data_IF_791255797029
#
_entry.id   IF_791255797029
#
_cell.length_a   1.000
_cell.length_b   1.000
_cell.length_c   1.000
_cell.angle_alpha   90.00
_cell.angle_beta   90.00
_cell.angle_gamma   90.00
#
_symmetry.space_group_name_H-M   'P 1'
#
loop_
_entity.id
_entity.type
_entity.pdbx_description
1 polymer ?
#
# COMPACT_ATOMS: atom_id res chain seq x y z
N UNK A 1 -7.00 -14.40 3.43
CA UNK A 1 -6.66 -13.61 1.93
C UNK A 1 -5.97 -12.21 2.63
N UNK A 2 -4.80 -12.11 1.65
CA UNK A 2 -4.10 -10.88 1.90
C UNK A 2 -4.20 -9.27 1.21
N UNK A 3 -4.65 -8.55 2.03
CA UNK A 3 -4.78 -7.21 0.72
C UNK A 3 -4.55 -5.83 1.04
N UNK A 4 -3.46 -5.97 1.52
CA UNK A 4 -2.58 -4.55 1.64
C UNK A 4 -1.68 -4.30 0.34
N UNK A 5 -1.21 -3.35 0.41
CA UNK A 5 -0.10 -3.17 -0.35
C UNK A 5 1.43 -3.46 -0.43
N UNK A 6 1.69 -3.78 0.88
CA UNK A 6 2.83 -4.46 0.91
C UNK A 6 2.77 -5.95 1.02
N UNK A 7 1.61 -6.44 0.88
CA UNK A 7 1.27 -7.70 0.32
C UNK A 7 1.47 -8.16 -1.29
N UNK A 8 1.24 -7.39 -1.95
CA UNK A 8 1.02 -6.79 -3.57
C UNK A 8 2.31 -7.16 -3.63
N UNK A 9 3.25 -6.18 -2.81
CA UNK A 9 4.88 -5.89 -3.26
C UNK A 9 5.51 -7.14 -2.64
N UNK A 10 5.36 -7.70 -1.92
CA UNK A 10 6.24 -9.21 -1.53
C UNK A 10 5.71 -10.25 -2.97
N UNK A 11 4.29 -10.34 -3.46
CA UNK A 11 4.14 -11.39 -4.26
C UNK A 11 4.47 -10.67 -5.90
N UNK A 12 4.78 -9.64 -6.10
CA UNK A 12 5.58 -9.42 -7.06
C UNK A 12 7.39 -9.51 -7.17
N UNK A 13 7.92 -9.67 -5.35
CA UNK A 13 9.13 -9.79 -5.92
C UNK A 13 9.50 -11.46 -5.81
N UNK A 14 8.45 -11.63 -5.12
CA UNK A 14 7.97 -13.30 -5.46
C UNK A 14 8.18 -13.75 -6.60
N UNK A 15 7.05 -13.58 -7.76
CA UNK A 15 7.21 -13.41 -9.07
C UNK A 15 8.23 -12.93 -9.64
N UNK A 16 9.47 -12.04 -9.41
CA UNK A 16 10.55 -11.54 -10.22
C UNK A 16 11.87 -12.42 -9.81
N UNK A 17 11.13 -13.53 -8.49
CA UNK A 17 12.39 -14.46 -8.09
C UNK A 17 12.51 -15.67 -9.00
N UNK A 18 11.51 -16.02 -9.21
CA UNK A 18 10.85 -17.31 -10.15
C UNK A 18 11.02 -16.74 -11.17
N UNK A 19 10.92 -15.64 -11.96
CA UNK A 19 11.16 -15.14 -13.06
C UNK A 19 13.00 -15.41 -13.61
N UNK A 20 14.12 -15.27 -12.15
CA UNK A 20 15.22 -15.37 -12.64
C UNK A 20 15.78 -17.06 -12.43
N UNK A 21 14.74 -17.92 -11.48
CA UNK A 21 14.67 -19.12 -11.47
C UNK A 21 15.05 -20.00 -13.01
N UNK A 22 16.27 -20.29 -12.92
CA UNK A 22 16.73 -21.45 -14.10
C UNK A 22 16.63 -22.91 -14.10
N UNK A 23 16.43 -22.74 -13.00
CA UNK A 23 15.82 -24.62 -12.77
C UNK A 23 14.49 -24.69 -12.31
N UNK A 24 13.50 -23.60 -12.46
CA UNK A 24 12.15 -23.97 -11.91
C UNK A 24 11.52 -22.39 -12.71
N UNK A 25 11.90 -22.55 -14.03
CA UNK A 25 11.31 -20.98 -14.23
C UNK A 25 9.86 -20.69 -14.45
N UNK A 26 9.61 -19.45 -13.94
CA UNK A 26 7.95 -19.17 -14.44
C UNK A 26 7.53 -19.20 -15.67
N UNK A 27 6.54 -19.74 -15.96
CA UNK A 27 5.90 -19.18 -17.15
C UNK A 27 5.70 -17.95 -17.54
N UNK A 28 6.09 -17.12 -18.52
CA UNK A 28 6.37 -15.61 -19.11
C UNK A 28 4.67 -15.30 -19.13
N UNK A 29 3.77 -15.91 -19.75
CA UNK A 29 2.31 -15.30 -20.09
C UNK A 29 1.25 -15.29 -18.52
N UNK A 30 1.91 -16.39 -17.67
CA UNK A 30 1.35 -15.95 -15.87
C UNK A 30 2.39 -14.84 -15.31
N UNK A 31 3.44 -14.55 -15.50
CA UNK A 31 4.23 -13.81 -15.14
C UNK A 31 3.88 -12.35 -15.85
N UNK A 32 3.36 -11.88 -17.04
CA UNK A 32 2.97 -11.16 -17.59
C UNK A 32 1.39 -10.53 -16.94
N UNK A 33 0.55 -11.65 -16.64
CA UNK A 33 -0.46 -11.79 -16.01
C UNK A 33 -0.76 -10.97 -14.65
N UNK A 34 0.44 -11.55 -13.85
CA UNK A 34 0.36 -10.64 -12.39
C UNK A 34 0.60 -9.21 -12.59
N UNK A 35 1.74 -9.27 -13.51
CA UNK A 35 2.42 -7.66 -13.92
C UNK A 35 0.96 -6.71 -14.10
N UNK A 36 0.02 -7.11 -14.96
CA UNK A 36 -1.21 -6.64 -15.23
C UNK A 36 -2.19 -6.25 -14.48
N UNK A 37 -2.70 -7.39 -13.69
CA UNK A 37 -3.12 -6.64 -12.40
C UNK A 37 -2.89 -5.86 -11.49
N UNK A 38 -1.23 -6.02 -11.28
CA UNK A 38 -0.50 -5.62 -10.34
C UNK A 38 -0.84 -3.79 -10.50
N UNK A 39 -0.38 -3.24 -11.94
CA UNK A 39 -0.46 -2.41 -12.59
C UNK A 39 -2.02 -1.48 -12.61
N UNK A 40 -2.64 -2.15 -12.26
CA UNK A 40 -3.94 -1.71 -12.14
C UNK A 40 -5.12 -1.64 -10.68
N UNK A 41 -3.99 -2.26 -9.43
CA UNK A 41 -4.02 -2.32 -7.87
C UNK A 41 -3.45 -0.63 -7.92
N UNK A 42 -1.96 -0.38 -8.45
CA UNK A 42 -1.02 0.60 -8.34
C UNK A 42 -1.84 1.85 -8.29
N UNK A 43 -2.22 2.05 -9.83
CA UNK A 43 -3.36 2.66 -10.51
C UNK A 43 -4.55 3.65 -9.96
N UNK A 44 -5.11 2.62 -9.01
CA UNK A 44 -5.97 2.28 -8.23
C UNK A 44 -5.73 2.93 -6.59
N UNK A 45 -4.57 2.78 -6.56
CA UNK A 45 -3.73 3.28 -5.11
C UNK A 45 -3.61 4.79 -5.41
N UNK A 46 -3.11 5.07 -6.82
CA UNK A 46 -2.68 6.71 -7.18
C UNK A 46 -4.10 7.10 -7.09
N UNK A 47 -5.11 7.10 -7.80
CA UNK A 47 -6.25 7.62 -7.82
C UNK A 47 -6.74 7.27 -5.96
N UNK A 48 -6.83 7.09 -4.95
CA UNK A 48 -7.01 6.98 -3.55
C UNK A 48 -6.08 8.63 -3.19
N UNK A 49 -4.56 8.07 -3.50
CA UNK A 49 -3.91 9.23 -3.01
C UNK A 49 -4.49 10.17 -3.32
N UNK A 50 -4.68 10.50 -4.47
CA UNK A 50 -4.89 12.41 -5.24
C UNK A 50 -6.13 12.70 -4.58
N UNK A 51 -7.31 11.84 -4.31
CA UNK A 51 -8.61 11.62 -3.63
C UNK A 51 -8.35 11.86 -2.02
N UNK A 52 -7.07 11.87 -1.72
CA UNK A 52 -6.78 11.99 0.06
C UNK A 52 -6.06 13.64 -0.19
N UNK A 53 -5.27 13.77 -0.80
CA UNK A 53 -4.64 15.18 -1.19
C UNK A 53 -5.92 16.13 -1.61
N UNK A 54 -6.74 15.88 -1.97
CA UNK A 54 -7.55 17.00 -2.83
C UNK A 54 -8.62 17.12 -1.61
N UNK A 55 -9.18 16.15 -0.93
CA UNK A 55 -10.25 16.83 -0.37
C UNK A 55 -9.79 16.58 1.22
N UNK A 56 -8.41 16.58 1.62
CA UNK A 56 -7.78 16.61 3.02
C UNK A 56 -8.63 15.72 3.80
N UNK A 57 -8.26 14.15 4.25
CA UNK A 57 -8.39 13.36 5.03
C UNK A 57 -7.71 12.53 5.48
N UNK A 58 -8.13 11.25 6.74
CA UNK A 58 -7.88 10.35 7.01
C UNK A 58 -8.14 9.38 5.56
N UNK A 59 -7.34 8.17 5.45
CA UNK A 59 -6.83 7.19 4.21
C UNK A 59 -8.27 6.18 4.60
N UNK A 60 -8.57 6.10 3.05
CA UNK A 60 -9.44 4.96 2.63
C UNK A 60 -8.72 3.80 2.78
N UNK A 61 -9.72 2.60 3.08
CA UNK A 61 -9.87 1.04 2.92
C UNK A 61 -9.00 0.51 2.36
N UNK A 62 -8.19 1.03 0.98
CA UNK A 62 -6.91 0.96 0.52
C UNK A 62 -5.30 1.24 0.91
N UNK A 63 -5.25 2.47 1.12
CA UNK A 63 -4.29 3.03 2.32
C UNK A 63 -4.63 3.29 3.59
N UNK A 64 -4.62 2.77 4.25
CA UNK A 64 -5.26 3.20 5.89
C UNK A 64 -4.96 4.20 6.17
N UNK A 65 -5.54 5.31 7.02
CA UNK A 65 -4.72 6.28 7.90
C UNK A 65 -4.39 5.34 8.80
N UNK A 66 -2.97 4.99 8.92
CA UNK A 66 -2.15 4.60 10.53
C UNK A 66 -3.07 5.90 11.28
N UNK A 67 -3.66 4.91 12.13
CA UNK A 67 -4.09 5.75 13.64
C UNK A 67 -3.66 6.35 13.89
N UNK A 68 -3.25 8.25 13.35
CA UNK A 68 -3.04 9.37 14.12
C UNK A 68 -2.25 8.84 15.72
N UNK A 69 -1.31 8.72 15.88
CA UNK A 69 -0.57 8.73 17.56
C UNK A 69 -1.07 9.82 17.96
N UNK A 70 -2.08 9.95 18.47
CA UNK A 70 -3.13 11.01 19.15
C UNK A 70 -1.62 11.67 19.91
N UNK A 71 -1.13 12.90 19.39
CA UNK A 71 0.05 13.76 19.44
C UNK A 71 -1.07 13.79 21.26
N UNK A 72 0.07 13.49 22.08
CA UNK A 72 -0.59 13.90 23.33
C UNK A 72 -0.66 15.51 23.40
N UNK A 73 -2.32 15.57 24.14
CA UNK A 73 -2.55 16.85 23.83
C UNK A 73 -1.76 17.90 25.29
N UNK A 74 -1.07 18.68 24.68
CA UNK A 74 -0.30 19.44 25.78
C UNK A 74 -1.42 19.97 26.88
N UNK A 75 -0.98 20.00 28.00
CA UNK A 75 -1.90 19.92 28.79
C UNK A 75 -1.51 21.34 29.16
N UNK A 76 -2.24 22.42 28.80
CA UNK A 76 -2.49 23.95 29.00
C UNK A 76 -2.42 24.32 30.41
N UNK A 77 -1.18 25.24 30.70
CA UNK A 77 -0.41 25.07 32.02
C UNK A 77 -2.09 25.80 33.18
N UNK A 78 -2.25 25.43 34.12
CA UNK A 78 -2.52 25.73 35.24
C UNK A 78 -2.02 26.86 35.44
N UNK A 79 -2.81 27.53 35.28
CA UNK A 79 -2.52 29.59 35.87
C UNK A 79 -2.89 29.01 37.18
N UNK A 80 -2.33 28.89 37.70
CA UNK A 80 -3.13 28.76 39.61
C UNK A 80 -2.24 30.42 40.18
N UNK A 81 -3.17 31.13 40.79
CA UNK A 81 -3.04 32.47 41.23
C UNK A 81 -2.57 32.59 41.99
#
# INVERSE_FOLDING_TARGET
MKNRMEDLRNHLFETLEALKDKDAPMDLDRARAVAEVAKVLVDSAKVEVDFLRTVGGAGTGFIPADEVHQRPRLVAGRRDS
#
